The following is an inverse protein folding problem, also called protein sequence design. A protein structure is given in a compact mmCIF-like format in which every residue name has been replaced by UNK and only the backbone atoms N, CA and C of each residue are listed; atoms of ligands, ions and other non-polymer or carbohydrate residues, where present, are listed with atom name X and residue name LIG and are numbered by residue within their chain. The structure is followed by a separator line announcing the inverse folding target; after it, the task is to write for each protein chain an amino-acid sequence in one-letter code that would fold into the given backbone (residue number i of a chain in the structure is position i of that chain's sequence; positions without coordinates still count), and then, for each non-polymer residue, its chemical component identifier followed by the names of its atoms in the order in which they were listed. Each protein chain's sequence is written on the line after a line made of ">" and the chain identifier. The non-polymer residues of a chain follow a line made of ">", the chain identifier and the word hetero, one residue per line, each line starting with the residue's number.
data_IF_813534365747
#
_entry.id   IF_813534365747
#
_cell.length_a   1.000
_cell.length_b   1.000
_cell.length_c   1.000
_cell.angle_alpha   90.00
_cell.angle_beta   90.00
_cell.angle_gamma   90.00
#
_symmetry.space_group_name_H-M   'P 1'
#
loop_
_entity.id
_entity.type
_entity.pdbx_description
1 polymer ?
#
# COMPACT_ATOMS: atom_id res chain seq x y z
N UNK A 1 -26.26 -0.09 -85.14
CA UNK A 1 -26.31 -1.18 -83.81
C UNK A 1 -25.93 -0.95 -82.90
N UNK A 2 -26.50 -0.81 -81.52
CA UNK A 2 -28.07 -1.00 -81.46
C UNK A 2 -27.47 -0.77 -80.33
N UNK A 3 -28.51 0.85 -79.77
CA UNK A 3 -28.26 1.29 -78.20
C UNK A 3 -29.09 0.45 -76.98
N UNK A 4 -29.33 -0.57 -76.92
CA UNK A 4 -30.32 -1.56 -76.32
C UNK A 4 -29.57 -2.39 -75.42
N UNK A 5 -28.03 -2.58 -75.50
CA UNK A 5 -27.54 -3.33 -74.85
C UNK A 5 -27.11 -3.00 -73.31
N UNK A 6 -27.42 -1.76 -73.14
CA UNK A 6 -27.47 -0.71 -71.90
C UNK A 6 -28.26 -1.02 -71.30
N UNK A 7 -29.76 -1.46 -71.34
CA UNK A 7 -30.99 -1.53 -70.53
C UNK A 7 -31.06 -3.02 -70.19
N UNK A 8 -31.07 -4.07 -70.49
CA UNK A 8 -31.14 -5.42 -70.04
C UNK A 8 -30.34 -6.23 -69.72
N UNK A 9 -29.82 -5.92 -67.95
CA UNK A 9 -30.07 -6.95 -66.83
C UNK A 9 -28.66 -8.05 -66.97
N UNK A 10 -27.55 -7.97 -66.19
CA UNK A 10 -27.35 -8.66 -65.31
C UNK A 10 -26.31 -8.03 -64.39
N UNK A 11 -27.25 -8.46 -63.04
CA UNK A 11 -26.34 -8.54 -61.67
C UNK A 11 -25.74 -9.26 -61.46
N UNK A 12 -24.39 -8.64 -60.90
CA UNK A 12 -22.72 -9.25 -60.26
C UNK A 12 -23.09 -8.71 -59.00
N UNK A 13 -23.95 -8.83 -58.02
CA UNK A 13 -23.47 -8.46 -56.82
C UNK A 13 -22.70 -9.71 -56.37
N UNK A 14 -21.09 -9.11 -56.43
CA UNK A 14 -19.80 -9.61 -55.48
C UNK A 14 -20.44 -8.95 -54.15
N UNK A 15 -21.31 -9.80 -53.16
CA UNK A 15 -21.31 -10.07 -51.73
C UNK A 15 -19.58 -9.47 -51.45
N UNK A 16 -19.79 -9.06 -50.26
CA UNK A 16 -18.49 -9.02 -49.56
C UNK A 16 -18.51 -10.38 -48.54
N UNK A 17 -18.18 -11.51 -48.84
CA UNK A 17 -17.75 -12.54 -48.06
C UNK A 17 -16.75 -11.83 -47.08
N UNK A 18 -17.36 -11.99 -45.72
CA UNK A 18 -16.98 -11.59 -44.21
C UNK A 18 -16.49 -13.20 -43.94
N UNK A 19 -14.85 -13.17 -44.41
CA UNK A 19 -14.85 -14.82 -44.25
C UNK A 19 -14.54 -14.28 -42.09
N UNK A 20 -15.71 -15.33 -42.10
CA UNK A 20 -15.77 -15.97 -40.70
C UNK A 20 -14.70 -16.98 -40.47
N UNK A 21 -13.69 -16.47 -40.28
CA UNK A 21 -12.38 -17.50 -39.70
C UNK A 21 -13.01 -18.04 -38.64
N UNK A 22 -12.73 -19.31 -38.37
CA UNK A 22 -13.68 -19.74 -37.44
C UNK A 22 -12.50 -19.41 -36.38
N UNK A 23 -12.68 -18.34 -35.65
CA UNK A 23 -11.92 -18.15 -33.99
C UNK A 23 -12.16 -18.95 -33.01
N UNK A 24 -11.35 -19.51 -32.52
CA UNK A 24 -11.12 -20.65 -31.48
C UNK A 24 -11.94 -20.10 -30.30
N UNK A 25 -13.05 -20.29 -29.79
CA UNK A 25 -13.21 -19.65 -28.42
C UNK A 25 -12.33 -19.32 -27.36
N UNK A 26 -11.00 -19.82 -27.43
CA UNK A 26 -10.02 -19.39 -26.82
C UNK A 26 -9.50 -17.87 -26.74
N UNK A 27 -9.37 -17.70 -28.53
CA UNK A 27 -8.81 -16.66 -29.27
C UNK A 27 -10.12 -15.51 -28.90
N UNK A 28 -10.97 -15.52 -28.72
CA UNK A 28 -11.95 -14.29 -28.27
C UNK A 28 -12.18 -14.30 -26.66
N UNK A 29 -11.73 -15.12 -25.89
CA UNK A 29 -11.44 -14.79 -24.64
C UNK A 29 -10.00 -14.34 -24.55
N UNK A 30 -9.39 -14.58 -25.22
CA UNK A 30 -8.03 -13.64 -25.65
C UNK A 30 -8.34 -12.24 -25.69
N UNK A 31 -8.28 -12.66 -26.72
CA UNK A 31 -8.88 -10.83 -27.74
C UNK A 31 -9.80 -9.98 -26.63
N UNK A 32 -10.77 -10.34 -25.94
CA UNK A 32 -11.89 -9.79 -24.91
C UNK A 32 -10.69 -9.49 -23.48
N UNK A 33 -9.46 -9.91 -23.18
CA UNK A 33 -8.67 -9.85 -22.44
C UNK A 33 -8.63 -8.90 -22.51
N UNK A 34 -7.08 -8.83 -23.54
CA UNK A 34 -6.75 -7.54 -24.15
C UNK A 34 -7.44 -6.43 -23.98
N UNK A 35 -8.45 -6.27 -24.40
CA UNK A 35 -9.84 -5.54 -24.81
C UNK A 35 -10.15 -4.46 -23.32
N UNK A 36 -10.31 -5.56 -22.27
CA UNK A 36 -10.43 -5.09 -21.41
C UNK A 36 -8.99 -4.29 -20.69
N UNK A 37 -7.57 -4.84 -20.88
CA UNK A 37 -6.36 -4.67 -19.97
C UNK A 37 -6.61 -2.94 -21.09
N UNK A 38 -6.70 -2.83 -22.18
CA UNK A 38 -5.82 -1.69 -22.35
C UNK A 38 -7.32 -0.41 -22.23
N UNK A 39 -8.63 -1.30 -21.89
CA UNK A 39 -9.33 -0.04 -21.36
C UNK A 39 -9.01 0.22 -19.73
N UNK A 40 -8.72 -0.25 -18.94
CA UNK A 40 -8.22 0.17 -17.85
C UNK A 40 -6.81 0.16 -17.46
N UNK A 41 -6.13 0.17 -18.56
CA UNK A 41 -4.85 1.23 -18.74
C UNK A 41 -4.69 2.33 -18.51
N UNK A 42 -3.38 2.92 -17.72
CA UNK A 42 -3.67 4.65 -17.23
C UNK A 42 -3.33 4.84 -19.10
N UNK A 43 -3.41 6.10 -19.23
CA UNK A 43 -2.91 6.87 -20.75
C UNK A 43 -1.38 6.83 -20.28
N UNK A 44 -0.51 6.66 -19.27
CA UNK A 44 0.54 6.89 -19.51
C UNK A 44 1.22 6.72 -17.39
N UNK A 45 2.16 6.31 -17.73
CA UNK A 45 2.83 5.86 -16.51
C UNK A 45 4.36 6.16 -15.94
N UNK A 46 4.38 7.07 -15.49
CA UNK A 46 5.58 7.96 -15.17
C UNK A 46 5.93 7.60 -13.78
N UNK A 47 6.99 7.18 -13.53
CA UNK A 47 7.54 6.60 -11.94
C UNK A 47 8.90 7.88 -11.60
N UNK A 48 8.25 8.75 -10.08
CA UNK A 48 9.50 9.28 -9.68
C UNK A 48 9.87 9.30 -8.46
N UNK A 49 11.10 9.58 -8.46
CA UNK A 49 11.04 9.49 -6.50
C UNK A 49 10.40 9.52 -5.42
N UNK A 50 9.59 10.77 -5.72
CA UNK A 50 8.45 11.35 -4.53
C UNK A 50 7.29 10.68 -5.16
N UNK A 51 6.90 10.59 -6.31
CA UNK A 51 5.50 10.44 -7.08
C UNK A 51 5.13 9.27 -7.95
N UNK A 52 3.99 8.86 -8.53
CA UNK A 52 3.10 8.36 -9.71
C UNK A 52 2.37 9.31 -10.17
N UNK A 53 3.15 9.63 -11.76
CA UNK A 53 1.87 9.91 -12.35
C UNK A 53 1.39 8.80 -12.99
N UNK A 54 0.20 8.64 -12.64
CA UNK A 54 -0.54 7.93 -13.91
C UNK A 54 -1.96 9.03 -14.40
N UNK A 55 -1.76 8.86 -15.72
CA UNK A 55 -2.28 9.73 -16.80
C UNK A 55 -2.10 10.91 -16.35
N UNK A 56 -3.45 11.49 -16.24
CA UNK A 56 -3.88 12.72 -15.35
C UNK A 56 -3.54 13.21 -14.21
N UNK A 57 -3.30 12.16 -13.19
CA UNK A 57 -3.32 11.73 -11.66
C UNK A 57 -1.88 12.11 -11.27
N UNK A 58 -1.62 12.64 -9.89
CA UNK A 58 -0.50 12.32 -9.13
C UNK A 58 -0.59 11.79 -8.33
N UNK A 59 0.04 10.40 -8.07
CA UNK A 59 0.20 10.06 -6.88
C UNK A 59 0.98 9.88 -6.03
N UNK A 60 1.22 9.75 -4.86
CA UNK A 60 2.28 9.80 -3.50
C UNK A 60 1.68 9.21 -2.17
N UNK A 61 2.21 7.79 -2.06
CA UNK A 61 1.85 6.91 -1.13
C UNK A 61 3.26 7.32 0.22
N UNK A 62 2.43 7.49 1.57
CA UNK A 62 3.45 8.01 2.82
C UNK A 62 3.06 6.53 3.13
N UNK A 63 4.22 6.39 4.61
CA UNK A 63 4.32 5.67 5.47
C UNK A 63 4.22 5.88 6.95
N UNK A 64 4.04 4.80 7.78
CA UNK A 64 3.66 5.52 9.08
C UNK A 64 5.29 4.82 9.93
N UNK A 65 5.87 6.01 10.38
CA UNK A 65 7.53 5.37 11.03
C UNK A 65 6.88 5.24 12.34
N UNK A 66 6.25 5.90 13.05
CA UNK A 66 6.15 5.23 14.43
C UNK A 66 4.80 5.87 15.23
N UNK A 67 4.16 4.60 15.96
CA UNK A 67 3.00 4.98 16.57
C UNK A 67 2.52 5.55 17.85
N UNK A 68 1.68 5.77 18.61
CA UNK A 68 1.74 6.22 20.03
C UNK A 68 2.13 5.16 20.87
N UNK A 69 2.09 5.16 22.40
CA UNK A 69 2.70 3.92 23.13
C UNK A 69 1.40 2.74 23.04
N UNK A 70 0.09 4.14 22.93
CA UNK A 70 -1.16 3.23 23.15
C UNK A 70 -1.99 3.47 22.04
N UNK A 71 -2.32 2.74 21.78
CA UNK A 71 -3.72 3.02 20.52
C UNK A 71 -5.01 2.74 21.02
N UNK A 72 -6.05 3.68 21.22
CA UNK A 72 -6.77 4.29 21.83
C UNK A 72 -8.09 3.55 20.94
N UNK A 73 -9.45 3.55 20.79
CA UNK A 73 -10.43 3.52 19.87
C UNK A 73 -10.26 4.28 18.97
N UNK A 74 -10.69 4.12 17.77
CA UNK A 74 -10.59 5.57 17.15
C UNK A 74 -9.62 6.38 16.55
N UNK A 75 -8.66 5.89 16.77
CA UNK A 75 -6.97 6.13 16.73
C UNK A 75 -6.96 6.93 15.18
N UNK A 76 -7.25 6.03 14.13
CA UNK A 76 -7.50 6.24 12.90
C UNK A 76 -8.25 7.17 12.37
N UNK A 77 -9.18 7.78 13.25
CA UNK A 77 -10.39 8.44 12.18
C UNK A 77 -10.21 9.72 11.79
N UNK A 78 -8.80 11.07 12.47
CA UNK A 78 -8.77 11.62 11.56
C UNK A 78 -8.41 11.52 10.10
N UNK A 79 -7.66 9.98 9.64
CA UNK A 79 -7.32 10.02 8.18
C UNK A 79 -8.99 9.38 7.32
N UNK A 80 -9.11 8.66 8.57
CA UNK A 80 -10.63 8.04 7.61
C UNK A 80 -11.88 9.29 7.65
N UNK A 81 -12.23 9.94 7.73
CA UNK A 81 -12.66 11.60 8.27
C UNK A 81 -12.59 12.03 7.06
N UNK A 82 -11.53 12.54 6.29
CA UNK A 82 -11.13 13.17 5.44
C UNK A 82 -11.97 13.30 4.36
N UNK A 83 -12.10 14.42 3.89
CA UNK A 83 -12.76 14.04 2.56
C UNK A 83 -12.43 14.37 1.27
N UNK A 84 -11.52 13.49 1.06
CA UNK A 84 -10.26 13.21 0.10
C UNK A 84 -10.19 11.95 -0.68
N UNK A 85 -9.90 11.08 -1.73
CA UNK A 85 -9.73 10.19 -1.92
C UNK A 85 -8.33 9.78 -1.95
N UNK A 86 -7.93 8.70 -0.97
CA UNK A 86 -6.65 8.13 -0.52
C UNK A 86 -7.11 6.45 -0.41
N UNK A 87 -6.01 5.67 -0.89
CA UNK A 87 -6.36 4.45 -0.23
C UNK A 87 -5.16 4.00 0.63
N UNK A 88 -5.76 3.47 1.43
CA UNK A 88 -5.20 2.44 3.01
C UNK A 88 -4.95 0.75 2.54
N UNK A 89 -3.88 0.82 3.56
CA UNK A 89 -3.55 -0.58 2.74
C UNK A 89 -2.48 -0.73 4.37
N UNK A 90 -2.91 -1.84 5.08
CA UNK A 90 -2.24 -2.36 6.26
C UNK A 90 -1.66 -4.05 6.03
N UNK A 91 -0.16 -3.96 6.41
CA UNK A 91 0.09 -5.25 6.38
C UNK A 91 0.86 -5.82 7.87
N UNK A 92 -0.09 -6.53 8.25
CA UNK A 92 0.24 -7.06 9.35
C UNK A 92 0.45 -8.62 9.14
N UNK A 93 2.26 -8.76 9.62
CA UNK A 93 3.02 -10.22 9.81
C UNK A 93 3.28 -10.30 11.16
N UNK A 94 2.90 -11.59 11.38
CA UNK A 94 3.46 -11.99 12.94
C UNK A 94 4.84 -11.95 13.44
N UNK A 95 5.15 -12.13 14.14
CA UNK A 95 6.44 -11.92 14.80
C UNK A 95 6.51 -13.64 15.51
N UNK A 96 7.59 -14.34 15.45
CA UNK A 96 8.42 -15.70 15.80
C UNK A 96 8.27 -15.24 17.46
N UNK A 97 7.43 -16.02 18.73
CA UNK A 97 7.65 -15.18 19.73
C UNK A 97 8.96 -15.59 20.37
N UNK A 98 9.63 -16.70 19.47
CA UNK A 98 11.16 -17.24 20.51
C UNK A 98 12.33 -16.33 20.06
N UNK A 99 11.74 -15.52 18.66
CA UNK A 99 12.82 -14.76 18.40
C UNK A 99 12.75 -13.47 18.79
N UNK A 100 11.73 -12.99 19.25
CA UNK A 100 11.96 -11.91 19.43
C UNK A 100 11.93 -11.28 21.22
N UNK A 101 11.71 -12.71 21.82
CA UNK A 101 12.19 -13.06 23.67
C UNK A 101 13.64 -13.33 23.25
N UNK A 102 14.44 -13.62 22.80
CA UNK A 102 15.55 -13.32 22.70
C UNK A 102 16.48 -12.15 22.19
N UNK A 103 15.55 -11.67 21.73
CA UNK A 103 16.05 -10.13 21.32
C UNK A 103 15.65 -9.19 22.47
N UNK A 104 14.48 -9.58 23.07
CA UNK A 104 13.78 -8.19 24.61
C UNK A 104 15.13 -8.94 25.59
N UNK A 105 15.52 -10.49 25.57
CA UNK A 105 16.92 -10.47 26.48
C UNK A 105 17.99 -9.59 26.67
N UNK A 106 18.08 -9.94 25.34
CA UNK A 106 19.34 -8.50 24.84
C UNK A 106 19.00 -7.38 25.29
N UNK A 107 18.15 -6.63 24.91
CA UNK A 107 17.80 -5.43 24.94
C UNK A 107 17.83 -4.85 26.98
N UNK A 108 17.24 -5.70 27.52
CA UNK A 108 17.04 -6.02 29.40
C UNK A 108 18.60 -6.07 29.66
N UNK A 109 19.33 -6.98 29.01
CA UNK A 109 20.64 -7.12 29.44
C UNK A 109 21.47 -5.65 29.38
N UNK A 110 21.16 -5.09 28.24
CA UNK A 110 21.62 -3.78 27.80
C UNK A 110 21.19 -2.53 28.57
N UNK A 111 19.69 -2.57 29.09
CA UNK A 111 19.01 -1.32 30.03
C UNK A 111 19.47 -1.70 31.48
N UNK A 112 20.16 -3.33 32.08
CA UNK A 112 20.39 -3.28 33.23
C UNK A 112 21.86 -2.89 33.32
N UNK A 113 22.16 -2.65 32.33
CA UNK A 113 24.53 -2.61 32.49
C UNK A 113 24.13 -1.19 32.20
N UNK A 114 23.52 -0.23 31.80
CA UNK A 114 23.42 1.39 31.73
C UNK A 114 22.88 1.71 33.17
N UNK A 115 22.43 0.92 33.79
CA UNK A 115 21.96 1.10 35.08
C UNK A 115 22.70 0.95 35.85
N UNK A 116 23.64 -0.54 36.45
CA UNK A 116 24.58 -0.93 37.27
C UNK A 116 25.46 0.12 36.70
N UNK A 117 25.45 0.83 35.71
CA UNK A 117 27.10 1.50 35.56
C UNK A 117 26.77 2.98 35.79
N UNK A 118 25.60 3.46 35.90
CA UNK A 118 25.61 4.62 36.28
C UNK A 118 25.45 4.74 38.04
N UNK A 119 24.74 3.30 38.48
CA UNK A 119 24.81 3.30 40.04
C UNK A 119 26.37 3.02 40.26
N UNK A 120 27.20 2.04 40.05
CA UNK A 120 28.98 2.26 40.05
C UNK A 120 29.18 3.71 40.28
N UNK A 121 29.04 4.30 39.70
CA UNK A 121 29.49 5.88 39.41
C UNK A 121 28.82 7.15 40.82
N UNK A 122 27.95 6.31 41.64
CA UNK A 122 26.99 7.02 42.00
C UNK A 122 26.21 7.66 41.62
N UNK A 123 25.64 7.92 40.51
CA UNK A 123 24.81 8.71 39.68
C UNK A 123 23.16 8.53 40.18
N UNK A 124 22.20 9.56 40.48
CA UNK A 124 21.36 9.17 40.83
C UNK A 124 20.22 8.41 39.90
N UNK A 125 19.14 7.34 40.12
CA UNK A 125 18.83 6.54 39.64
C UNK A 125 17.66 7.58 38.20
N UNK A 126 17.70 6.61 37.21
CA UNK A 126 17.60 7.90 35.53
C UNK A 126 15.83 7.16 36.03
N UNK A 127 14.89 7.69 35.84
CA UNK A 127 13.45 7.18 35.50
C UNK A 127 13.01 6.59 34.42
N UNK A 128 14.03 6.99 33.50
CA UNK A 128 13.82 6.41 31.70
C UNK A 128 14.37 4.60 31.22
N UNK A 129 15.69 5.21 32.16
CA UNK A 129 16.16 3.88 32.29
C UNK A 129 15.28 2.89 33.18
N UNK A 130 14.48 2.95 34.11
CA UNK A 130 13.82 2.16 34.77
C UNK A 130 12.71 1.86 34.42
N UNK A 131 11.81 3.02 33.65
CA UNK A 131 10.59 2.73 32.84
C UNK A 131 10.52 1.84 31.70
N UNK A 132 11.94 2.17 30.75
CA UNK A 132 12.50 1.16 29.81
C UNK A 132 12.58 -0.62 30.31
N UNK A 133 13.26 -0.42 31.45
CA UNK A 133 13.87 -1.66 31.72
C UNK A 133 12.14 -2.43 32.23
N UNK A 134 11.17 -1.91 33.11
CA UNK A 134 10.09 -2.40 33.48
C UNK A 134 9.18 -2.47 32.44
N UNK A 135 9.18 -1.89 31.56
CA UNK A 135 8.56 -2.32 29.91
C UNK A 135 9.07 -3.45 29.19
N UNK A 136 10.26 -3.26 29.22
CA UNK A 136 10.64 -4.55 28.61
C UNK A 136 10.32 -6.10 29.68
N UNK A 137 10.55 -6.07 30.74
CA UNK A 137 10.12 -7.15 31.52
C UNK A 137 8.44 -7.43 31.17
N UNK A 138 7.77 -6.61 31.25
CA UNK A 138 6.28 -6.72 31.09
C UNK A 138 6.06 -7.45 29.85
N UNK A 139 6.34 -6.54 28.78
CA UNK A 139 6.29 -7.62 27.75
C UNK A 139 7.15 -8.95 27.62
N UNK A 140 8.23 -9.18 27.78
CA UNK A 140 8.52 -10.01 28.05
C UNK A 140 7.57 -11.33 28.67
N UNK A 141 7.30 -10.88 29.76
CA UNK A 141 6.29 -11.89 30.55
C UNK A 141 4.61 -12.15 30.05
N UNK A 142 4.62 -11.30 29.25
CA UNK A 142 3.08 -11.04 28.49
C UNK A 142 3.22 -11.95 27.30
N UNK A 143 4.78 -11.58 26.77
CA UNK A 143 4.96 -12.81 25.76
C UNK A 143 5.11 -14.03 25.88
N UNK A 144 5.74 -14.63 26.95
CA UNK A 144 6.03 -16.02 27.64
C UNK A 144 4.65 -17.19 27.98
N UNK A 145 3.70 -15.85 28.53
CA UNK A 145 2.41 -16.50 29.18
C UNK A 145 1.87 -16.42 27.70
N UNK A 146 2.10 -16.09 27.04
CA UNK A 146 1.56 -16.36 25.30
C UNK A 146 -0.53 -15.41 25.40
N UNK A 147 0.23 -14.60 26.12
CA UNK A 147 -1.32 -13.58 26.65
C UNK A 147 -1.31 -12.67 25.10
N UNK A 148 0.10 -12.57 24.71
CA UNK A 148 0.15 -10.99 23.71
C UNK A 148 0.97 -11.55 22.38
N UNK A 149 0.26 -11.59 21.25
CA UNK A 149 1.33 -11.61 20.45
C UNK A 149 2.10 -10.44 19.39
N UNK A 150 3.51 -10.61 18.91
CA UNK A 150 4.37 -9.40 18.54
C UNK A 150 3.91 -9.25 17.18
N UNK A 151 3.51 -8.20 15.94
CA UNK A 151 3.26 -8.00 14.90
C UNK A 151 4.28 -7.13 13.85
N UNK A 152 4.64 -7.00 13.21
CA UNK A 152 5.25 -6.00 12.30
C UNK A 152 4.18 -5.54 11.45
N UNK A 153 4.16 -3.98 11.76
CA UNK A 153 2.99 -3.49 11.22
C UNK A 153 3.52 -2.78 10.61
N UNK A 154 2.86 -2.39 8.97
CA UNK A 154 3.40 -1.45 7.81
C UNK A 154 1.68 -1.14 7.67
N UNK A 155 1.26 0.63 7.92
CA UNK A 155 0.21 1.32 7.37
C UNK A 155 1.18 2.04 6.20
N UNK A 156 0.16 2.14 5.14
CA UNK A 156 0.56 2.70 3.43
C UNK A 156 -0.66 3.68 3.46
N UNK A 157 -0.36 4.88 3.28
CA UNK A 157 -1.57 5.94 3.00
C UNK A 157 -1.00 6.11 1.04
N UNK A 158 -2.13 5.88 0.30
CA UNK A 158 -1.70 6.86 -1.27
C UNK A 158 -2.87 7.76 -1.42
N UNK A 159 -1.99 8.63 -1.62
CA UNK A 159 -3.17 9.72 -1.79
C UNK A 159 -2.82 10.25 -3.74
N UNK A 160 -4.06 11.04 -4.26
CA UNK A 160 -4.54 11.08 -5.30
C UNK A 160 -4.62 12.78 -5.43
N UNK A 161 -3.99 13.00 -6.56
CA UNK A 161 -4.05 14.85 -6.65
C UNK A 161 -4.37 15.51 -8.47
N UNK A 162 -4.74 16.02 -9.04
CA UNK A 162 -4.39 16.42 -10.26
C UNK A 162 -3.65 17.35 -10.08
N UNK A 163 -2.36 18.03 -9.44
CA UNK A 163 -1.06 18.78 -9.77
C UNK A 163 -0.68 19.08 -8.51
N UNK A 164 0.26 19.21 -8.36
CA UNK A 164 1.82 19.18 -6.98
C UNK A 164 1.33 20.12 -6.19
N UNK A 165 0.54 21.49 -6.17
CA UNK A 165 0.04 21.82 -5.17
C UNK A 165 -1.15 21.48 -4.66
N UNK A 166 -1.85 20.81 -4.98
CA UNK A 166 -3.18 20.20 -4.32
C UNK A 166 -2.10 19.05 -3.40
N UNK A 167 -1.37 17.95 -4.46
CA UNK A 167 -0.97 17.22 -3.27
C UNK A 167 -0.30 17.81 -2.11
N UNK A 168 0.68 18.78 -2.24
CA UNK A 168 1.16 19.25 -0.83
C UNK A 168 0.32 19.60 -0.06
N UNK A 169 -1.06 20.67 -0.78
CA UNK A 169 -2.12 20.40 0.65
C UNK A 169 -2.32 19.30 0.90
N UNK A 170 -2.55 18.31 0.88
CA UNK A 170 -3.42 17.15 0.72
C UNK A 170 -2.17 16.78 2.15
N UNK A 171 -0.81 16.82 1.73
CA UNK A 171 0.15 16.23 2.51
C UNK A 171 0.43 17.34 3.78
N UNK A 172 -0.29 18.51 3.98
CA UNK A 172 -0.20 18.82 4.85
C UNK A 172 -1.26 18.57 6.08
N UNK A 173 -2.39 18.96 5.14
CA UNK A 173 -3.48 18.19 5.99
C UNK A 173 -3.56 16.94 6.75
N UNK A 174 -2.78 15.58 6.25
CA UNK A 174 -2.58 14.32 6.59
C UNK A 174 -1.63 14.67 7.62
N UNK A 175 -0.56 15.48 7.90
CA UNK A 175 0.60 15.70 8.70
C UNK A 175 -0.13 16.18 9.85
N UNK A 176 -0.21 17.10 10.05
CA UNK A 176 -1.26 18.43 10.97
C UNK A 176 -2.18 17.18 12.13
#
# INVERSE_FOLDING_TARGET
>A
MGILDKILGKSSKKADEHQVLPVLPEEIYQAATLELQDVIAPSALQVEPKALHLGDKIARTFFVISYPRYLTDNWFAPIINLDKIFDVSFFIHPIDTATILRQFQKKVAEVQSQINMRESRGLVRDPILDTAYRDLESLRDSLQQAQEKMFDVGLYITMYADNEDELFKLENEIKS
#
